data_IF_976530118456
#
_entry.id   IF_976530118456
#
_cell.length_a   1.000
_cell.length_b   1.000
_cell.length_c   1.000
_cell.angle_alpha   90.00
_cell.angle_beta   90.00
_cell.angle_gamma   90.00
#
_symmetry.space_group_name_H-M   'P 1'
#
loop_
_entity.id
_entity.type
_entity.pdbx_description
1 polymer ?
#
# COMPACT_ATOMS: atom_id res chain seq x y z
N UNK A 1 -4.92 2.35 19.02
CA UNK A 1 -6.54 2.53 19.42
C UNK A 1 -6.46 4.04 19.93
N UNK A 2 -5.42 4.10 21.14
CA UNK A 2 -5.36 5.75 21.43
C UNK A 2 -5.30 6.78 20.53
N UNK A 3 -4.43 6.45 19.66
CA UNK A 3 -3.74 7.48 18.83
C UNK A 3 -5.58 8.02 17.71
N UNK A 4 -6.12 6.71 17.26
CA UNK A 4 -7.26 6.92 16.83
C UNK A 4 -8.62 7.37 17.22
N UNK A 5 -8.81 7.15 18.42
CA UNK A 5 -9.75 7.33 19.79
C UNK A 5 -9.16 8.99 19.46
N UNK A 6 -8.18 9.63 19.68
CA UNK A 6 -7.75 11.01 19.88
C UNK A 6 -7.66 11.85 18.74
N UNK A 7 -8.04 11.22 17.29
CA UNK A 7 -8.48 11.60 16.07
C UNK A 7 -10.11 11.73 15.75
N UNK A 8 -10.94 10.97 16.97
CA UNK A 8 -12.10 11.10 16.66
C UNK A 8 -12.32 9.93 16.06
N UNK A 9 -12.10 8.99 15.56
CA UNK A 9 -12.22 7.86 14.80
C UNK A 9 -12.87 6.99 16.10
N UNK A 10 -14.07 6.54 15.38
CA UNK A 10 -14.64 5.47 16.28
C UNK A 10 -14.95 4.37 15.74
N UNK A 11 -13.94 3.56 14.85
CA UNK A 11 -13.58 1.88 14.21
C UNK A 11 -12.08 2.03 13.82
N UNK A 12 -11.48 1.18 13.56
CA UNK A 12 -10.27 0.94 13.11
C UNK A 12 -10.04 -0.48 12.33
N UNK A 13 -9.95 -0.53 10.63
CA UNK A 13 -8.94 -2.03 10.92
C UNK A 13 -8.11 -2.59 10.87
N UNK A 14 -6.95 -3.13 11.19
CA UNK A 14 -6.02 -3.73 10.83
C UNK A 14 -6.62 -5.72 10.57
N UNK A 15 -5.38 -5.88 9.27
CA UNK A 15 -5.71 -6.72 8.51
C UNK A 15 -5.39 -8.51 9.34
N UNK A 16 -4.45 -7.80 10.63
CA UNK A 16 -4.18 -8.52 11.97
C UNK A 16 -5.26 -9.60 12.68
N UNK A 17 -6.06 -8.66 12.98
CA UNK A 17 -7.15 -8.80 13.71
C UNK A 17 -8.63 -8.60 12.84
N UNK A 18 -8.80 -7.99 11.84
CA UNK A 18 -9.83 -8.09 10.93
C UNK A 18 -10.11 -9.14 9.72
N UNK A 19 -9.46 -9.85 9.42
CA UNK A 19 -9.10 -10.84 8.35
C UNK A 19 -8.82 -12.23 9.85
N UNK A 20 -10.21 -13.34 9.38
CA UNK A 20 -9.86 -14.64 9.49
C UNK A 20 -8.58 -15.12 8.69
N UNK A 21 -7.48 -15.01 9.42
CA UNK A 21 -6.19 -15.44 8.39
C UNK A 21 -6.55 -17.42 7.68
N UNK A 22 -7.34 -18.04 8.85
CA UNK A 22 -8.14 -19.79 8.72
C UNK A 22 -8.88 -19.88 7.93
N UNK A 23 -9.69 -18.57 7.49
CA UNK A 23 -10.84 -18.65 6.74
C UNK A 23 -10.04 -18.47 5.12
N UNK A 24 -9.83 -19.37 4.47
CA UNK A 24 -9.33 -18.92 2.80
C UNK A 24 -10.37 -18.48 2.22
N UNK A 25 -12.18 -18.40 2.47
CA UNK A 25 -12.83 -17.53 1.78
C UNK A 25 -13.29 -15.94 2.22
N UNK A 26 -12.53 -15.59 3.48
CA UNK A 26 -12.63 -14.65 4.06
C UNK A 26 -10.75 -13.67 3.53
N UNK A 27 -9.91 -14.54 3.71
CA UNK A 27 -8.52 -13.91 3.01
C UNK A 27 -8.85 -13.58 1.31
N UNK A 28 -9.45 -14.65 0.95
CA UNK A 28 -10.15 -14.06 -0.74
C UNK A 28 -10.65 -13.10 -0.78
N UNK A 29 -11.81 -12.60 0.19
CA UNK A 29 -12.35 -11.56 0.11
C UNK A 29 -11.62 -9.82 0.32
N UNK A 30 -10.87 -10.11 1.22
CA UNK A 30 -10.34 -9.37 1.99
C UNK A 30 -8.84 -8.79 1.00
N UNK A 31 -8.40 -9.64 0.24
CA UNK A 31 -7.58 -9.46 -0.95
C UNK A 31 -8.40 -8.32 -2.15
N UNK A 32 -9.26 -8.57 -2.51
CA UNK A 32 -10.21 -8.04 -3.39
C UNK A 32 -10.40 -6.91 -3.27
N UNK A 33 -10.53 -6.34 -1.61
CA UNK A 33 -11.24 -4.89 -0.86
C UNK A 33 -9.84 -4.31 -0.44
N UNK A 34 -8.68 -4.67 -0.13
CA UNK A 34 -8.00 -4.14 0.66
C UNK A 34 -7.81 -2.54 0.25
N UNK A 35 -7.63 -2.13 -1.54
CA UNK A 35 -7.90 -1.28 -1.62
C UNK A 35 -8.77 -0.49 -1.05
N UNK A 36 -9.93 -0.71 -1.24
CA UNK A 36 -11.11 0.18 -0.62
C UNK A 36 -11.04 0.20 0.51
N UNK A 37 -10.36 -0.51 1.69
CA UNK A 37 -10.36 -0.31 3.06
C UNK A 37 -9.68 0.78 3.06
N UNK A 38 -8.17 1.11 2.49
CA UNK A 38 -7.99 1.82 2.72
C UNK A 38 -8.44 3.37 2.18
N UNK A 39 -8.69 3.35 1.05
CA UNK A 39 -9.18 4.27 -0.14
C UNK A 39 -10.71 5.64 0.86
N UNK A 40 -11.33 4.24 1.51
CA UNK A 40 -12.97 5.15 2.21
C UNK A 40 -12.15 4.86 3.50
N UNK A 41 -11.17 5.12 4.21
CA UNK A 41 -10.34 5.31 5.16
C UNK A 41 -9.99 7.15 5.99
N UNK A 42 -10.52 7.22 6.48
CA UNK A 42 -10.06 8.86 6.87
C UNK A 42 -8.82 9.03 7.26
N UNK A 43 -7.95 8.19 7.67
CA UNK A 43 -6.48 8.28 8.07
C UNK A 43 -5.94 6.69 7.85
N UNK A 44 -5.05 6.36 7.46
CA UNK A 44 -4.08 5.06 7.55
C UNK A 44 -2.55 5.88 8.54
N UNK A 45 -2.31 5.15 9.36
CA UNK A 45 -1.79 5.01 10.39
C UNK A 45 -0.30 3.98 9.34
N UNK A 46 0.38 4.38 9.28
CA UNK A 46 1.92 3.80 9.43
C UNK A 46 2.63 3.65 10.27
N UNK A 47 3.06 2.02 10.77
CA UNK A 47 3.45 1.75 11.85
C UNK A 47 5.25 1.29 11.45
N UNK A 48 5.80 2.04 11.68
CA UNK A 48 7.44 1.67 11.34
C UNK A 48 8.61 0.86 12.40
N UNK A 49 7.85 -0.29 12.73
CA UNK A 49 8.38 -1.16 13.84
C UNK A 49 10.22 -1.11 13.41
N UNK A 50 10.75 -1.22 12.40
CA UNK A 50 12.47 -0.87 12.12
C UNK A 50 12.86 0.41 12.54
N UNK A 51 12.18 1.31 12.46
CA UNK A 51 12.32 2.79 12.69
C UNK A 51 12.65 3.13 14.49
N UNK A 52 13.10 3.85 14.47
CA UNK A 52 13.35 4.69 16.11
C UNK A 52 13.90 5.88 15.97
N UNK A 53 13.30 7.23 15.75
CA UNK A 53 13.43 8.14 15.74
C UNK A 53 14.76 9.12 16.86
N UNK A 54 14.85 8.31 18.19
CA UNK A 54 15.52 8.84 18.91
C UNK A 54 16.52 9.00 19.14
N UNK A 55 16.96 7.49 18.45
CA UNK A 55 18.23 6.69 19.25
C UNK A 55 19.51 7.46 17.69
N UNK A 56 19.08 8.07 16.84
CA UNK A 56 20.02 8.64 15.82
C UNK A 56 20.04 10.01 15.43
N UNK A 57 21.02 10.67 15.16
CA UNK A 57 20.95 12.09 14.41
C UNK A 57 20.65 12.27 13.01
N UNK A 58 20.33 10.75 12.36
CA UNK A 58 19.71 10.55 10.70
C UNK A 58 18.77 9.81 10.89
N UNK A 59 17.63 10.45 10.44
CA UNK A 59 16.66 9.96 9.54
C UNK A 59 16.58 8.44 9.04
N UNK A 60 16.15 7.35 10.09
CA UNK A 60 15.99 6.00 9.02
C UNK A 60 15.19 5.50 8.81
N UNK A 61 13.68 6.74 8.24
CA UNK A 61 12.92 6.87 7.65
C UNK A 61 12.65 6.05 6.36
N UNK A 62 13.60 6.24 5.67
CA UNK A 62 13.51 5.83 4.32
C UNK A 62 14.38 4.61 3.98
N UNK A 63 14.56 3.83 5.15
CA UNK A 63 15.33 3.01 5.32
C UNK A 63 14.49 1.74 5.84
N UNK A 64 13.13 1.92 6.55
CA UNK A 64 12.17 0.82 7.15
C UNK A 64 12.03 0.20 6.12
N UNK A 65 12.05 -1.13 6.21
CA UNK A 65 11.70 -2.35 5.77
C UNK A 65 10.20 -1.84 4.68
N UNK A 66 9.16 -1.27 5.48
CA UNK A 66 7.87 -0.51 4.53
C UNK A 66 7.72 -0.27 3.74
N UNK A 67 8.75 0.34 3.44
CA UNK A 67 8.56 0.61 1.71
C UNK A 67 8.87 -0.58 0.91
N UNK A 68 10.14 -1.50 1.70
CA UNK A 68 9.44 -2.63 0.75
C UNK A 68 8.62 -4.07 0.21
N UNK A 69 7.51 -3.46 1.39
CA UNK A 69 6.54 -4.48 1.40
C UNK A 69 5.97 -3.94 0.24
N UNK A 70 5.11 -5.24 -0.22
CA UNK A 70 4.32 -5.17 -1.60
C UNK A 70 2.98 -4.54 -1.11
N UNK A 71 2.23 -4.81 -0.54
CA UNK A 71 0.89 -4.49 0.61
C UNK A 71 0.80 -3.04 0.82
N UNK A 72 2.00 -2.53 1.64
CA UNK A 72 2.11 -1.04 1.69
C UNK A 72 2.17 -0.34 0.57
N UNK A 73 2.28 -0.59 -0.48
CA UNK A 73 1.71 0.75 -1.82
C UNK A 73 0.78 1.03 -1.83
N UNK A 74 -0.29 -0.20 -1.19
CA UNK A 74 -1.77 0.71 -1.30
C UNK A 74 -2.26 1.43 -0.09
N UNK A 75 -1.50 1.19 1.10
CA UNK A 75 -1.58 1.80 2.35
C UNK A 75 -0.72 3.41 1.96
N UNK A 76 0.03 3.60 1.17
CA UNK A 76 0.30 4.72 0.60
C UNK A 76 -0.24 5.73 -0.41
N UNK A 77 -0.63 5.01 -1.52
CA UNK A 77 -1.64 5.66 -2.41
C UNK A 77 -3.29 5.76 -1.73
N UNK A 78 -3.80 4.79 -1.60
CA UNK A 78 -5.26 4.94 -1.49
C UNK A 78 -6.14 6.16 -0.17
N UNK A 79 -4.98 6.13 0.42
CA UNK A 79 -5.77 6.43 1.55
C UNK A 79 -5.72 8.27 1.62
N UNK A 80 -7.06 8.99 1.51
CA UNK A 80 -6.64 10.44 1.89
C UNK A 80 -5.19 11.29 2.46
N UNK A 81 -5.22 10.41 3.42
CA UNK A 81 -4.25 10.92 4.75
C UNK A 81 -3.29 9.79 5.33
N UNK A 82 -1.52 9.52 4.97
CA UNK A 82 -1.11 9.02 5.86
C UNK A 82 -0.14 9.56 6.93
N UNK A 83 -0.53 9.11 7.93
CA UNK A 83 0.72 9.27 9.39
C UNK A 83 1.83 8.11 9.59
N UNK A 84 2.71 8.64 9.75
CA UNK A 84 3.77 7.52 9.94
C UNK A 84 4.39 7.81 11.46
N UNK A 85 4.16 6.16 12.14
CA UNK A 85 4.91 6.47 13.36
C UNK A 85 6.01 5.24 13.48
N UNK A 86 7.27 5.76 14.31
CA UNK A 86 8.06 5.31 14.59
C UNK A 86 7.69 3.92 15.43
N UNK A 87 8.79 3.03 15.59
CA UNK A 87 8.82 1.88 16.94
C UNK A 87 7.83 1.68 18.23
N UNK A 88 8.00 3.48 18.58
CA UNK A 88 7.72 3.36 20.21
C UNK A 88 6.37 4.74 19.86
N UNK A 89 5.68 4.56 18.56
CA UNK A 89 4.43 5.22 18.62
C UNK A 89 5.18 6.75 18.25
N UNK A 90 6.02 6.90 18.43
CA UNK A 90 6.27 8.89 18.36
C UNK A 90 5.99 9.05 16.57
N UNK A 91 5.38 9.63 16.53
CA UNK A 91 4.87 10.73 15.13
C UNK A 91 6.08 11.21 14.30
N UNK A 92 6.21 10.52 13.57
CA UNK A 92 7.22 10.73 12.25
C UNK A 92 6.72 11.71 11.35
N UNK A 93 5.74 12.08 10.46
CA UNK A 93 5.32 13.04 10.16
C UNK A 93 4.27 11.98 9.18
N UNK A 94 3.88 12.90 8.13
CA UNK A 94 2.64 12.61 7.31
C UNK A 94 3.46 12.48 5.70
N UNK A 95 2.16 11.42 5.27
CA UNK A 95 3.03 11.55 3.27
C UNK A 95 3.29 12.95 2.99
N UNK A 96 2.19 13.81 3.45
CA UNK A 96 2.87 14.88 2.45
C UNK A 96 3.99 15.93 3.05
N UNK A 97 4.45 15.82 3.82
CA UNK A 97 5.54 16.21 4.64
C UNK A 97 7.08 15.31 4.69
N UNK A 98 7.28 14.16 4.08
CA UNK A 98 7.58 13.07 4.44
C UNK A 98 7.72 13.02 2.40
N UNK A 99 7.57 14.07 1.79
CA UNK A 99 7.04 13.41 0.55
C UNK A 99 8.33 13.21 -0.35
N UNK A 100 9.41 14.16 -0.58
CA UNK A 100 10.31 13.87 -0.62
C UNK A 100 10.95 13.24 -0.65
N UNK A 101 11.18 12.63 0.71
CA UNK A 101 11.89 11.34 1.43
C UNK A 101 11.29 9.81 0.16
N UNK A 102 10.37 9.75 0.53
CA UNK A 102 8.70 8.85 -0.15
C UNK A 102 9.45 8.60 -1.23
N UNK A 103 9.37 9.94 -2.20
CA UNK A 103 9.73 9.67 -3.61
C UNK A 103 11.10 9.36 -3.60
N UNK A 104 11.93 10.07 -3.16
CA UNK A 104 13.65 9.31 -3.01
C UNK A 104 13.47 7.46 -2.61
N UNK A 105 12.84 7.33 -1.89
CA UNK A 105 13.17 5.56 -1.94
C UNK A 105 12.28 4.93 -2.88
N UNK A 106 11.05 5.42 -2.74
CA UNK A 106 9.69 4.53 -3.83
C UNK A 106 10.06 4.66 -5.20
N UNK A 107 10.36 6.03 -5.67
CA UNK A 107 10.57 6.19 -7.57
C UNK A 107 9.32 6.80 -7.64
N UNK A 108 8.10 6.86 -7.00
CA UNK A 108 6.90 7.56 -6.95
C UNK A 108 7.13 9.14 -7.20
N UNK A 109 6.63 9.73 -8.18
CA UNK A 109 6.65 11.07 -8.43
C UNK A 109 5.64 11.90 -7.43
N UNK A 110 6.63 13.38 -6.63
CA UNK A 110 5.83 13.53 -5.55
C UNK A 110 5.02 14.38 -5.56
N UNK A 111 4.10 14.35 -7.35
CA UNK A 111 2.78 15.07 -6.92
C UNK A 111 2.05 14.00 -6.52
N UNK A 112 2.30 12.84 -7.33
CA UNK A 112 1.39 11.39 -7.11
C UNK A 112 1.66 11.13 -5.36
N UNK A 113 2.62 11.18 -5.21
CA UNK A 113 2.78 10.95 -3.35
C UNK A 113 2.14 12.28 -2.68
N UNK A 114 1.78 13.24 -3.02
CA UNK A 114 1.17 14.56 -2.39
C UNK A 114 -0.24 13.96 -2.36
N UNK A 115 -0.53 13.18 -3.61
CA UNK A 115 -2.07 13.39 -4.11
C UNK A 115 -2.77 14.35 -4.85
N UNK A 116 -1.91 15.12 -5.27
CA UNK A 116 -2.23 16.78 -6.28
C UNK A 116 -2.53 15.58 -7.88
N UNK A 117 -1.94 15.08 -7.81
CA UNK A 117 -1.96 14.05 -9.49
C UNK A 117 -2.86 12.84 -9.14
N UNK A 118 -3.51 12.41 -9.58
CA UNK A 118 -4.56 11.14 -9.38
C UNK A 118 -3.50 9.79 -10.23
N UNK A 119 -2.98 9.17 -9.67
CA UNK A 119 -1.94 8.11 -10.20
C UNK A 119 -2.78 7.64 -11.40
N UNK A 120 -3.95 7.57 -11.14
CA UNK A 120 -4.92 6.86 -12.39
C UNK A 120 -4.30 7.85 -13.90
N UNK A 121 -4.30 8.86 -13.83
CA UNK A 121 -3.42 9.27 -14.95
C UNK A 121 -2.00 8.79 -15.39
N UNK A 122 -2.01 8.19 -14.64
CA UNK A 122 -0.16 7.63 -15.20
C UNK A 122 -0.52 6.48 -15.62
N UNK A 123 0.65 6.12 -16.55
CA UNK A 123 0.92 5.23 -18.01
C UNK A 123 0.93 3.75 -16.41
N UNK A 124 -0.08 3.00 -17.28
CA UNK A 124 0.05 1.87 -16.55
C UNK A 124 1.22 0.95 -16.03
N UNK A 125 2.65 1.18 -17.26
CA UNK A 125 3.78 0.27 -17.08
C UNK A 125 4.63 1.44 -15.73
N UNK A 126 4.30 2.42 -16.01
CA UNK A 126 4.98 3.03 -14.72
C UNK A 126 3.90 2.77 -13.75
N UNK A 127 3.09 3.00 -13.25
CA UNK A 127 2.00 2.28 -12.23
C UNK A 127 2.64 0.72 -11.64
N UNK A 128 2.85 0.44 -12.77
CA UNK A 128 3.42 -1.08 -12.27
C UNK A 128 4.87 -0.95 -11.82
N UNK A 129 5.54 -0.35 -12.28
CA UNK A 129 6.94 -0.18 -11.63
C UNK A 129 7.42 0.42 -10.53
N UNK A 130 6.54 0.79 -9.93
CA UNK A 130 6.14 1.18 -8.32
C UNK A 130 6.28 -0.20 -7.29
N UNK A 131 5.45 -1.14 -7.89
CA UNK A 131 5.95 -2.64 -7.40
C UNK A 131 7.34 -3.41 -7.75
N UNK A 132 8.13 -2.67 -8.14
CA UNK A 132 9.28 -3.87 -8.70
C UNK A 132 10.27 -4.23 -7.36
N UNK A 133 10.21 -3.17 -6.89
CA UNK A 133 11.42 -2.95 -5.55
C UNK A 133 10.59 -3.71 -4.32
N UNK A 134 9.71 -3.99 -4.57
CA UNK A 134 8.65 -5.14 -3.40
C UNK A 134 8.49 -6.18 -3.70
N UNK A 135 8.31 -6.62 -2.22
CA UNK A 135 8.37 -8.04 -2.07
C UNK A 135 7.23 -8.51 -0.56
N UNK A 136 6.84 -9.69 -1.53
CA UNK A 136 5.61 -10.31 -0.45
C UNK A 136 6.19 -11.64 0.36
N UNK A 137 5.43 -12.34 0.91
CA UNK A 137 5.22 -13.38 1.35
C UNK A 137 5.12 -14.74 0.69
N UNK A 138 3.97 -14.24 -0.13
CA UNK A 138 3.33 -15.05 -1.03
C UNK A 138 3.60 -14.36 -2.65
N UNK A 139 4.59 -15.41 -3.34
CA UNK A 139 4.84 -14.80 -4.46
C UNK A 139 3.85 -13.93 -5.53
N UNK A 140 2.55 -14.55 -5.93
CA UNK A 140 1.57 -14.10 -6.76
C UNK A 140 1.02 -12.57 -5.75
N UNK A 141 1.32 -12.37 -4.57
CA UNK A 141 0.74 -11.35 -4.07
C UNK A 141 1.23 -10.29 -4.49
N UNK A 142 2.68 -10.20 -5.50
CA UNK A 142 3.48 -9.28 -6.17
C UNK A 142 2.45 -8.70 -6.93
N UNK A 143 1.86 -9.49 -7.60
CA UNK A 143 0.39 -9.12 -8.78
C UNK A 143 -0.58 -8.63 -7.76
N UNK A 144 -1.36 -9.38 -6.68
CA UNK A 144 -2.66 -8.53 -5.85
C UNK A 144 -2.19 -7.05 -5.48
N UNK A 145 -1.25 -6.98 -4.68
CA UNK A 145 -0.95 -5.48 -4.36
C UNK A 145 -1.42 -4.39 -5.04
N UNK A 146 -1.52 -5.09 -6.32
CA UNK A 146 -1.18 -3.36 -7.94
C UNK A 146 -3.14 -3.31 -8.35
N UNK A 147 -4.32 -4.39 -7.80
CA UNK A 147 -5.45 -4.16 -7.94
C UNK A 147 -5.94 -2.61 -7.93
N UNK A 148 -5.84 -2.16 -6.74
CA UNK A 148 -6.29 -0.89 -6.83
C UNK A 148 -5.60 0.40 -7.50
N UNK A 149 -4.33 -0.25 -7.41
CA UNK A 149 -3.49 0.74 -8.37
C UNK A 149 -3.71 0.80 -9.95
N UNK A 150 -3.55 -0.13 -10.37
CA UNK A 150 -4.22 -0.77 -11.94
C UNK A 150 -6.04 -0.36 -12.00
N UNK A 151 -6.56 -0.37 -10.67
CA UNK A 151 -8.27 0.13 -11.04
C UNK A 151 -8.42 -1.81 -11.89
N UNK A 152 -8.14 -2.66 -10.99
CA UNK A 152 -8.59 -3.85 -11.71
C UNK A 152 -8.78 -5.00 -10.57
N UNK A 153 -8.97 -5.73 -10.59
CA UNK A 153 -9.75 -7.39 -10.16
C UNK A 153 -9.47 -8.55 -10.38
N UNK A 154 -9.27 -9.64 -10.42
CA UNK A 154 -9.14 -10.98 -10.88
C UNK A 154 -9.64 -11.37 -9.56
N UNK A 155 -10.05 -13.07 -9.53
CA UNK A 155 -9.93 -13.74 -8.27
C UNK A 155 -8.58 -14.32 -8.34
N UNK A 156 -8.06 -14.47 -6.96
CA UNK A 156 -6.84 -14.36 -6.25
C UNK A 156 -6.80 -16.07 -6.65
N UNK A 157 -5.53 -16.59 -7.24
CA UNK A 157 -5.14 -17.71 -7.22
C UNK A 157 -4.06 -17.90 -6.73
N UNK A 158 -4.16 -18.66 -5.49
CA UNK A 158 -2.46 -18.79 -4.77
C UNK A 158 -1.72 -20.52 -4.93
N UNK A 159 -2.62 -21.09 -5.94
CA UNK A 159 -1.58 -22.24 -6.76
C UNK A 159 -0.89 -21.90 -7.94
N UNK A 160 -1.08 -21.16 -8.62
CA UNK A 160 -0.41 -20.45 -9.86
C UNK A 160 0.84 -19.65 -9.44
N UNK A 161 1.77 -19.43 -10.45
CA UNK A 161 3.37 -18.84 -10.18
C UNK A 161 3.11 -17.72 -10.36
N UNK A 162 3.95 -16.42 -10.02
CA UNK A 162 3.65 -15.23 -10.34
C UNK A 162 3.54 -14.68 -11.77
N UNK A 163 4.59 -15.44 -12.78
CA UNK A 163 4.20 -15.04 -13.98
C UNK A 163 2.78 -15.26 -14.57
N UNK A 164 2.18 -16.03 -14.45
CA UNK A 164 1.18 -16.16 -14.84
C UNK A 164 0.04 -15.06 -14.07
N UNK A 165 0.29 -14.81 -12.67
CA UNK A 165 -0.74 -14.12 -12.01
C UNK A 165 -0.44 -12.58 -12.96
N UNK A 166 1.03 -12.38 -13.25
CA UNK A 166 0.85 -11.24 -13.70
C UNK A 166 0.34 -10.73 -15.10
N UNK A 167 0.16 -12.07 -15.67
CA UNK A 167 0.16 -12.00 -17.15
C UNK A 167 -1.94 -11.85 -17.17
N UNK A 168 -2.47 -12.34 -15.86
CA UNK A 168 -4.25 -12.34 -15.92
C UNK A 168 -4.24 -10.93 -15.18
N UNK A 169 -3.34 -10.55 -14.66
CA UNK A 169 -3.40 -9.13 -14.88
C UNK A 169 -3.16 -8.17 -15.06
N UNK A 170 -3.06 -7.90 -16.55
CA UNK A 170 -2.44 -7.62 -17.27
C UNK A 170 -3.64 -7.51 -18.63
N UNK A 171 -3.74 -8.54 -18.63
CA UNK A 171 -5.40 -9.26 -19.58
C UNK A 171 -6.73 -8.45 -18.97
N UNK A 172 -6.63 -8.93 -17.72
CA UNK A 172 -7.95 -7.65 -17.31
C UNK A 172 -7.88 -6.29 -17.24
N UNK A 173 -6.62 -5.73 -17.08
CA UNK A 173 -6.30 -4.32 -17.04
C UNK A 173 -6.53 -3.79 -18.80
N UNK A 174 -6.28 -4.51 -20.09
CA UNK A 174 -6.59 -4.37 -21.20
C UNK A 174 -8.00 -4.81 -21.64
N UNK A 175 -8.78 -5.13 -20.93
CA UNK A 175 -10.31 -5.30 -21.17
C UNK A 175 -10.96 -4.35 -20.72
N UNK A 176 -10.17 -3.97 -19.38
CA UNK A 176 -11.00 -2.49 -18.47
C UNK A 176 -11.03 -1.40 -19.13
N UNK A 177 -9.49 -1.39 -19.94
CA UNK A 177 -8.92 -0.31 -20.43
C UNK A 177 -8.54 -0.26 -21.83
N UNK A 178 -9.37 -0.68 -23.05
CA UNK A 178 -8.75 -1.10 -24.02
C UNK A 178 -8.26 0.16 -25.16
N UNK A 179 -8.39 1.28 -24.21
CA UNK A 179 -8.23 2.70 -25.10
C UNK A 179 -6.53 3.06 -24.62
N UNK A 180 -6.09 2.51 -23.45
CA UNK A 180 -5.08 2.85 -22.93
C UNK A 180 -4.24 1.47 -23.11
#
# INVERSE_FOLDING_TARGET
CVTAQSNGLGYLWVDTCCIDQEDQTDVHRNVKNMYSYYRNSRICYAYLVDTDMQEVAESRFGQSRWFTRGWTLQELLAPPEVIFFDSKWVHIGTRTTLCAEISSVTGIPEDIVRGSTSFLDVDVQERMSWSVLRKTTRSVDRAYCLFGILGVSIEPDYTEDLVTAITRLQEAFFERYPEK
#
